data_IF_587608317721
#
_entry.id   IF_587608317721
#
_cell.length_a   1.000
_cell.length_b   1.000
_cell.length_c   1.000
_cell.angle_alpha   90.00
_cell.angle_beta   90.00
_cell.angle_gamma   90.00
#
_symmetry.space_group_name_H-M   'P 1'
#
loop_
_entity.id
_entity.type
_entity.pdbx_description
1 polymer ?
#
# COMPACT_ATOMS: atom_id res chain seq x y z
N UNK A 1 16.46 -0.19 -3.68
CA UNK A 1 16.29 -1.21 -2.49
C UNK A 1 15.13 -1.54 -2.47
N UNK A 2 14.56 -2.71 -1.51
CA UNK A 2 13.37 -2.87 -1.19
C UNK A 2 13.57 -2.88 0.07
N UNK A 3 12.57 -1.94 0.60
CA UNK A 3 12.09 -2.10 2.89
C UNK A 3 12.03 -3.69 2.66
N UNK A 4 12.47 -4.10 3.84
CA UNK A 4 12.49 -5.59 4.33
C UNK A 4 12.00 -5.35 5.59
N UNK A 5 12.27 -4.52 6.28
CA UNK A 5 11.95 -3.75 7.63
C UNK A 5 12.25 -2.65 8.09
N UNK A 6 11.42 -2.25 9.83
CA UNK A 6 11.55 -1.08 9.58
C UNK A 6 11.49 -1.26 11.36
N UNK A 7 12.51 -0.19 11.41
CA UNK A 7 13.25 -0.24 13.03
C UNK A 7 12.48 0.78 13.85
N UNK A 8 12.53 1.04 15.28
CA UNK A 8 12.12 2.07 16.24
C UNK A 8 11.02 2.73 15.53
N UNK A 9 9.92 2.42 15.93
CA UNK A 9 8.77 2.75 15.53
C UNK A 9 7.81 2.00 16.43
N UNK A 10 6.45 3.14 16.76
CA UNK A 10 5.30 2.58 17.77
C UNK A 10 4.58 1.82 16.54
N UNK A 11 4.46 0.62 16.96
CA UNK A 11 2.85 -0.41 15.86
C UNK A 11 1.85 -0.34 16.41
N UNK A 12 0.86 0.17 15.81
CA UNK A 12 -0.13 -0.06 16.48
C UNK A 12 -1.05 -1.66 15.84
N UNK A 13 -0.78 -2.63 17.35
CA UNK A 13 -1.02 -4.00 17.09
C UNK A 13 -2.72 -4.42 16.41
N UNK A 14 -3.48 -3.73 16.38
CA UNK A 14 -4.91 -4.04 15.87
C UNK A 14 -4.48 -3.81 14.72
N UNK A 15 -5.22 -4.77 13.44
CA UNK A 15 -4.80 -4.74 12.44
C UNK A 15 -5.99 -4.01 11.48
N UNK A 16 -5.61 -3.35 10.50
CA UNK A 16 -7.26 -2.80 10.08
C UNK A 16 -6.96 -4.00 8.84
N UNK A 17 -8.51 -3.75 9.02
CA UNK A 17 -9.11 -4.83 7.74
C UNK A 17 -9.88 -4.75 6.73
N UNK A 18 -9.44 -4.83 5.44
CA UNK A 18 -10.39 -3.94 4.49
C UNK A 18 -10.84 -5.33 3.21
N UNK A 19 -11.84 -5.32 2.80
CA UNK A 19 -12.40 -6.30 1.88
C UNK A 19 -12.54 -7.77 2.10
N UNK A 20 -12.99 -7.49 3.48
CA UNK A 20 -13.16 -9.28 4.19
C UNK A 20 -12.09 -9.70 4.37
N UNK A 21 -11.00 -9.31 4.51
CA UNK A 21 -9.18 -9.53 4.74
C UNK A 21 -9.09 -9.94 3.63
N UNK A 22 -8.96 -9.35 2.31
CA UNK A 22 -8.14 -9.37 0.91
C UNK A 22 -7.24 -8.00 1.16
N UNK A 23 -7.42 -7.35 2.09
CA UNK A 23 -6.32 -6.64 2.68
C UNK A 23 -5.89 -6.00 4.14
N UNK A 24 -4.64 -6.06 4.40
CA UNK A 24 -4.75 -6.54 6.26
C UNK A 24 -3.37 -5.26 6.17
N UNK A 25 -3.56 -4.54 6.64
CA UNK A 25 -2.11 -3.40 7.04
C UNK A 25 -2.44 -3.25 8.70
N UNK A 26 -1.14 -2.64 9.14
CA UNK A 26 -0.75 -2.33 10.41
C UNK A 26 0.14 -0.89 10.13
N UNK A 27 -0.86 -0.40 10.73
CA UNK A 27 -0.55 1.48 11.28
C UNK A 27 0.98 1.62 11.87
N UNK A 28 2.00 2.21 11.73
CA UNK A 28 3.09 2.61 12.41
C UNK A 28 3.50 4.03 12.74
N UNK A 29 4.10 4.55 13.67
CA UNK A 29 4.47 5.70 13.59
C UNK A 29 5.92 5.82 14.05
N UNK A 30 7.16 6.66 12.89
CA UNK A 30 8.53 6.65 13.40
C UNK A 30 8.42 7.95 14.33
N UNK A 31 9.92 7.53 14.74
CA UNK A 31 10.09 8.63 16.35
C UNK A 31 9.41 9.83 15.84
N UNK A 32 9.99 10.45 14.64
CA UNK A 32 9.59 11.79 14.16
C UNK A 32 8.10 12.45 14.25
N UNK A 33 7.33 11.24 14.29
CA UNK A 33 5.84 11.46 14.49
C UNK A 33 5.04 11.38 13.20
N UNK A 34 6.03 10.84 11.71
CA UNK A 34 5.18 10.44 10.84
C UNK A 34 4.66 9.05 11.10
N UNK A 35 3.35 9.28 10.47
CA UNK A 35 2.68 7.81 10.07
C UNK A 35 2.70 7.07 8.71
N UNK A 36 2.70 5.93 8.94
CA UNK A 36 3.18 4.77 7.84
C UNK A 36 2.46 3.60 7.94
N UNK A 37 1.91 2.66 7.15
CA UNK A 37 1.33 1.44 7.26
C UNK A 37 2.00 0.35 6.67
N UNK A 38 2.13 -0.77 7.22
CA UNK A 38 2.68 -1.82 6.41
C UNK A 38 1.42 -2.85 6.38
N UNK A 39 1.32 -3.38 5.33
CA UNK A 39 0.41 -4.47 4.59
C UNK A 39 0.19 -5.47 3.79
N UNK A 40 -0.11 -6.21 3.42
CA UNK A 40 -0.59 -7.06 2.61
C UNK A 40 -1.63 -7.13 1.61
N UNK A 41 -2.05 -7.15 0.04
CA UNK A 41 -3.05 -6.92 -0.73
C UNK A 41 -2.94 -8.75 -0.98
N UNK A 42 -3.86 -9.40 -0.30
CA UNK A 42 -4.17 -10.87 -0.84
C UNK A 42 -4.25 -11.22 -2.59
N UNK A 43 -4.78 -12.05 -3.22
CA UNK A 43 -5.05 -12.16 -4.93
C UNK A 43 -6.44 -11.75 -4.90
N UNK A 44 -6.24 -10.68 -5.89
CA UNK A 44 -7.85 -10.17 -5.76
C UNK A 44 -7.80 -8.95 -6.55
N UNK A 45 -8.71 -8.37 -6.85
CA UNK A 45 -8.46 -6.93 -7.64
C UNK A 45 -9.76 -5.91 -6.75
N UNK A 46 -9.03 -5.10 -6.07
CA UNK A 46 -9.58 -3.76 -5.15
C UNK A 46 -9.75 -2.91 -5.98
N UNK A 47 -10.58 -1.87 -5.09
CA UNK A 47 -10.45 0.01 -5.21
C UNK A 47 -10.17 0.20 -3.89
N UNK A 48 -9.52 1.21 -3.92
CA UNK A 48 -8.96 1.91 -2.88
C UNK A 48 -9.05 3.27 -3.26
N UNK A 49 -9.76 4.27 -2.44
CA UNK A 49 -9.64 5.69 -2.16
C UNK A 49 -8.86 6.00 -1.24
N UNK A 50 -8.19 7.35 -1.38
CA UNK A 50 -7.79 8.37 -0.58
C UNK A 50 -8.14 9.36 0.29
N UNK A 51 -7.71 9.96 1.01
CA UNK A 51 -8.00 10.65 1.70
C UNK A 51 -6.65 12.16 1.69
N UNK A 52 -5.70 11.53 2.29
CA UNK A 52 -4.67 12.23 2.16
C UNK A 52 -3.83 11.93 1.12
N UNK A 53 -3.02 12.23 0.18
CA UNK A 53 -2.13 11.73 -0.72
C UNK A 53 -1.37 10.58 -0.48
N UNK A 54 -0.91 9.53 -1.29
CA UNK A 54 0.32 8.57 -0.43
C UNK A 54 1.38 7.84 -1.85
N UNK A 55 2.09 7.67 -1.70
CA UNK A 55 3.11 6.80 -2.27
C UNK A 55 3.28 5.05 -1.69
N UNK A 56 2.77 3.84 -2.69
CA UNK A 56 2.75 2.69 -2.53
C UNK A 56 4.22 2.09 -2.81
N UNK A 57 4.89 1.73 -1.60
CA UNK A 57 6.17 1.38 -2.27
C UNK A 57 5.81 -0.42 -1.90
N UNK A 58 6.28 -1.11 -3.12
CA UNK A 58 6.50 -2.87 -2.98
C UNK A 58 7.71 -3.46 -2.62
N UNK A 59 7.32 -4.05 -1.31
CA UNK A 59 8.20 -4.79 -0.67
C UNK A 59 8.45 -6.31 -1.28
N UNK A 60 7.49 -6.90 -1.12
CA UNK A 60 7.62 -8.40 -2.29
C UNK A 60 6.34 -8.57 -2.49
N UNK A 61 6.45 -9.96 -3.57
CA UNK A 61 5.12 -9.93 -4.94
C UNK A 61 5.19 -8.96 -5.91
N UNK A 62 4.01 -8.35 -6.78
CA UNK A 62 3.85 -7.67 -7.39
C UNK A 62 2.66 -7.30 -7.39
N UNK A 63 1.89 -6.40 -8.54
CA UNK A 63 0.40 -6.35 -8.78
C UNK A 63 0.77 -4.97 -9.92
N UNK A 64 -0.54 -5.20 -10.59
CA UNK A 64 -1.11 -4.44 -11.33
C UNK A 64 -1.48 -3.00 -11.12
N UNK A 65 -1.83 -1.75 -11.02
CA UNK A 65 -2.58 -0.41 -10.80
C UNK A 65 -2.98 0.18 -11.61
N UNK A 66 -4.19 1.33 -11.82
CA UNK A 66 -4.61 1.87 -12.20
C UNK A 66 -4.81 3.31 -12.00
N UNK A 67 -4.91 4.40 -12.06
CA UNK A 67 -5.23 5.47 -11.26
C UNK A 67 -6.58 6.35 -12.39
N UNK A 68 -7.06 7.03 -10.79
CA UNK A 68 -8.65 7.63 -11.51
C UNK A 68 -8.04 8.22 -13.01
N UNK A 69 -9.37 7.66 -13.93
CA UNK A 69 -9.16 8.98 -15.20
C UNK A 69 -7.97 8.13 -16.57
N UNK A 70 -7.37 6.95 -16.34
CA UNK A 70 -6.29 6.16 -16.72
C UNK A 70 -7.10 5.22 -16.83
N UNK A 71 -6.97 4.73 -17.94
CA UNK A 71 -7.01 2.88 -17.98
C UNK A 71 -5.97 2.00 -18.39
N UNK A 72 -5.06 2.21 -18.66
CA UNK A 72 -4.02 1.17 -18.80
C UNK A 72 -3.22 0.78 -17.57
N UNK A 73 -3.23 -0.53 -17.13
CA UNK A 73 -2.46 -1.11 -16.30
C UNK A 73 -1.12 -0.72 -16.32
N UNK A 74 -0.31 -0.50 -14.92
CA UNK A 74 0.66 -0.46 -14.47
C UNK A 74 1.62 -1.42 -13.37
N UNK A 75 2.34 -2.01 -14.04
CA UNK A 75 3.06 -2.93 -13.22
C UNK A 75 3.59 -2.65 -12.19
N UNK A 76 4.09 -2.58 -10.58
CA UNK A 76 4.37 -2.30 -9.91
C UNK A 76 5.26 -3.81 -8.86
N UNK A 77 6.62 -4.31 -9.11
CA UNK A 77 7.18 -4.90 -8.20
C UNK A 77 8.24 -4.25 -7.39
N UNK A 78 8.34 -5.43 -6.69
CA UNK A 78 9.48 -5.26 -5.73
C UNK A 78 10.56 -4.10 -5.50
N UNK A 79 10.50 -3.20 -4.79
CA UNK A 79 11.62 -2.28 -4.80
C UNK A 79 10.92 -0.89 -5.79
N UNK A 80 9.49 -1.15 -6.60
CA UNK A 80 9.38 0.15 -7.59
C UNK A 80 8.41 0.50 -6.34
N UNK A 81 7.79 2.29 -6.95
CA UNK A 81 6.44 2.77 -5.81
C UNK A 81 5.72 3.50 -7.12
N UNK A 82 4.91 3.57 -6.30
CA UNK A 82 3.72 4.71 -7.19
C UNK A 82 3.28 5.72 -5.98
N UNK A 83 2.53 6.71 -6.81
CA UNK A 83 1.71 8.09 -6.07
C UNK A 83 0.77 7.66 -6.60
N UNK A 84 -0.12 7.88 -5.45
CA UNK A 84 -1.75 8.40 -5.43
C UNK A 84 -1.82 9.58 -5.13
N UNK A 85 -2.69 10.36 -5.66
CA UNK A 85 -3.28 12.24 -5.49
C UNK A 85 -3.77 11.92 -4.11
N UNK A 86 -4.29 12.94 -3.42
CA UNK A 86 -5.27 13.18 -2.44
C UNK A 86 -6.78 13.15 -2.75
N UNK A 87 -7.55 12.69 -2.43
CA UNK A 87 -8.76 12.67 -2.75
C UNK A 87 -9.24 11.80 -3.97
N UNK A 88 -8.66 10.60 -3.97
CA UNK A 88 -8.49 10.19 -5.42
C UNK A 88 -9.13 8.74 -5.34
N UNK A 89 -9.13 7.76 -6.06
CA UNK A 89 -9.37 6.57 -6.27
C UNK A 89 -8.22 5.44 -7.13
N UNK A 90 -7.78 4.89 -6.94
CA UNK A 90 -7.04 3.66 -8.03
C UNK A 90 -7.18 1.81 -7.56
N UNK A 91 -7.39 1.93 -8.95
CA UNK A 91 -7.29 0.41 -8.62
C UNK A 91 -6.61 -0.62 -8.75
N UNK A 92 -6.49 -1.99 -8.15
CA UNK A 92 -5.11 -2.61 -7.88
C UNK A 92 -5.33 -4.19 -7.93
N UNK A 93 -4.70 -5.03 -8.52
CA UNK A 93 -5.02 -6.64 -8.79
C UNK A 93 -3.56 -7.15 -8.73
N UNK A 94 -3.79 -7.89 -7.96
CA UNK A 94 -2.44 -8.88 -8.06
C UNK A 94 -3.06 -10.74 -8.06
N UNK A 95 -2.18 -11.41 -8.24
CA UNK A 95 -2.27 -12.99 -8.68
C UNK A 95 -1.56 -13.23 -7.46
N UNK A 96 -0.75 -12.81 -7.09
CA UNK A 96 -0.21 -13.24 -5.69
C UNK A 96 -0.09 -12.07 -4.83
N UNK A 97 0.49 -12.40 -3.47
CA UNK A 97 0.32 -11.88 -2.20
C UNK A 97 1.21 -10.56 -2.71
N UNK A 98 0.44 -9.53 -2.48
CA UNK A 98 1.72 -7.91 -2.92
C UNK A 98 1.72 -7.22 -1.21
N UNK A 99 3.13 -7.42 -0.87
CA UNK A 99 3.31 -6.82 0.60
C UNK A 99 3.89 -5.38 -0.22
N UNK A 100 3.00 -4.39 0.87
CA UNK A 100 3.51 -2.96 0.52
C UNK A 100 4.06 -2.34 1.88
N UNK A 101 4.71 -0.79 1.62
CA UNK A 101 4.62 0.18 2.72
C UNK A 101 3.78 1.13 2.20
N UNK A 102 2.97 1.84 2.82
CA UNK A 102 1.90 2.95 2.74
C UNK A 102 2.64 4.38 2.88
N UNK A 103 2.96 5.11 2.57
CA UNK A 103 3.53 6.37 2.87
C UNK A 103 2.82 7.20 2.63
N UNK A 104 1.80 7.89 3.83
CA UNK A 104 1.13 9.25 3.72
C UNK A 104 1.73 10.45 3.71
N UNK A 105 1.16 11.38 2.71
CA UNK A 105 1.87 12.57 2.75
C UNK A 105 1.26 13.41 3.82
#
# INVERSE_FOLDING_TARGET
>A
MTTSSVSNVTLNTTANVYFDGKCVSHSFTLADGTKKSAGVILPSCLVFNTGAAEIMECVAGACEYRLAGTEAWVKSSAGEQFSVPANSKFDIRCSEPYHYICHFA
#
